data_IF_213204157197
#
_entry.id   IF_213204157197
#
_cell.length_a   1.000
_cell.length_b   1.000
_cell.length_c   1.000
_cell.angle_alpha   90.00
_cell.angle_beta   90.00
_cell.angle_gamma   90.00
#
_symmetry.space_group_name_H-M   'P 1'
#
loop_
_entity.id
_entity.type
_entity.pdbx_description
1 polymer ?
#
# COMPACT_ATOMS: atom_id res chain seq x y z
N UNK A 1 -6.26 11.25 -6.87
CA UNK A 1 -4.25 11.53 -6.27
C UNK A 1 -4.10 11.62 -8.03
N UNK A 2 -3.55 12.67 -8.19
CA UNK A 2 -2.85 13.33 -9.27
C UNK A 2 -2.14 12.19 -10.07
N UNK A 3 -1.05 11.46 -8.68
CA UNK A 3 0.13 10.17 -9.25
C UNK A 3 -0.85 8.96 -10.25
N UNK A 4 -2.01 8.92 -9.45
CA UNK A 4 -2.58 7.38 -10.04
C UNK A 4 -3.50 7.31 -11.16
N UNK A 5 -4.37 8.50 -11.33
CA UNK A 5 -4.84 9.19 -12.78
C UNK A 5 -4.16 9.82 -13.75
N UNK A 6 -2.94 9.87 -13.38
CA UNK A 6 -2.13 10.32 -14.29
C UNK A 6 -1.23 8.78 -15.26
N UNK A 7 -1.46 7.53 -14.37
CA UNK A 7 -0.95 6.36 -14.12
C UNK A 7 0.41 6.26 -14.32
N UNK A 8 1.39 7.21 -13.34
CA UNK A 8 2.60 7.01 -13.22
C UNK A 8 2.83 5.87 -11.73
N UNK A 9 1.49 5.64 -10.91
CA UNK A 9 1.22 4.71 -9.97
C UNK A 9 0.29 4.01 -10.08
N UNK A 10 0.39 2.49 -10.56
CA UNK A 10 -0.58 1.38 -10.85
C UNK A 10 -1.11 1.01 -9.24
N UNK A 11 -2.43 0.85 -8.79
CA UNK A 11 -2.97 -0.10 -8.07
C UNK A 11 -3.04 -0.98 -8.70
N UNK A 12 -2.08 -2.45 -7.99
CA UNK A 12 -1.73 -3.69 -8.44
C UNK A 12 -3.10 -4.70 -7.93
N UNK A 13 -3.39 -4.19 -7.03
CA UNK A 13 -4.03 -5.40 -6.11
C UNK A 13 -4.84 -4.52 -4.85
N UNK A 14 -6.17 -5.01 -4.39
CA UNK A 14 -6.82 -4.85 -3.24
C UNK A 14 -7.04 -5.98 -2.82
N UNK A 15 -7.35 -5.69 -1.31
CA UNK A 15 -8.13 -6.80 -0.91
C UNK A 15 -8.94 -5.94 0.34
N UNK A 16 -9.96 -6.28 0.41
CA UNK A 16 -10.39 -5.62 1.46
C UNK A 16 -12.04 -6.58 2.52
N UNK A 17 -11.82 -6.07 3.81
CA UNK A 17 -12.86 -6.36 4.88
C UNK A 17 -13.48 -5.18 5.17
N UNK A 18 -14.74 -4.67 4.37
CA UNK A 18 -15.31 -3.35 4.31
C UNK A 18 -15.71 -2.60 6.22
N UNK A 19 -15.20 -1.41 5.96
CA UNK A 19 -15.94 -0.85 7.57
C UNK A 19 -14.52 -1.76 8.81
N UNK A 20 -13.78 -2.56 8.30
CA UNK A 20 -12.43 -2.93 8.92
C UNK A 20 -11.19 -3.03 8.55
N UNK A 21 -10.48 -3.55 7.53
CA UNK A 21 -9.40 -3.26 6.91
C UNK A 21 -9.27 -3.63 5.23
N UNK A 22 -8.73 -2.39 4.81
CA UNK A 22 -8.05 -2.67 3.21
C UNK A 22 -6.73 -2.73 3.48
N UNK A 23 -6.27 -3.71 2.01
CA UNK A 23 -4.52 -3.55 2.19
C UNK A 23 -4.84 -3.83 0.15
N UNK A 24 -3.67 -2.79 0.15
CA UNK A 24 -3.37 -2.13 -1.15
C UNK A 24 -1.83 -2.08 -1.72
N UNK A 25 -1.80 -2.74 -2.67
CA UNK A 25 -0.57 -2.88 -3.63
C UNK A 25 -0.61 -2.43 -4.55
N UNK A 26 0.82 -1.13 -4.25
CA UNK A 26 1.20 0.13 -5.55
C UNK A 26 2.67 -0.50 -5.80
N UNK A 27 2.29 -0.05 -6.95
CA UNK A 27 3.83 -0.01 -7.92
C UNK A 27 3.95 1.24 -9.08
N UNK A 28 4.99 1.25 -8.59
CA UNK A 28 5.46 2.69 -9.92
C UNK A 28 6.70 1.83 -11.17
N UNK A 29 7.13 2.30 -11.91
CA UNK A 29 8.29 1.85 -12.56
C UNK A 29 9.20 3.09 -12.79
N UNK A 30 8.48 4.21 -12.33
CA UNK A 30 9.47 5.56 -11.92
C UNK A 30 10.36 5.16 -10.39
N UNK A 31 11.67 5.25 -10.93
CA UNK A 31 12.74 5.04 -9.51
C UNK A 31 12.71 6.77 -9.13
N UNK A 32 12.22 7.29 -9.25
CA UNK A 32 12.39 8.72 -8.72
C UNK A 32 10.71 8.76 -7.89
N UNK A 33 10.07 8.03 -7.92
CA UNK A 33 8.76 7.71 -7.37
C UNK A 33 8.63 7.52 -5.95
N UNK A 34 8.53 7.39 -4.76
CA UNK A 34 7.66 6.83 -3.59
C UNK A 34 6.28 6.37 -4.08
N UNK A 35 6.04 5.26 -3.98
CA UNK A 35 4.71 4.93 -4.19
C UNK A 35 3.65 5.20 -3.57
N UNK A 36 4.11 4.45 -2.01
CA UNK A 36 3.47 4.39 -1.13
C UNK A 36 4.00 5.52 -0.23
N UNK A 37 4.53 6.27 -0.25
CA UNK A 37 4.81 7.77 0.42
C UNK A 37 3.47 8.89 -0.58
N UNK A 38 3.57 8.66 -1.13
CA UNK A 38 3.00 9.61 -2.25
C UNK A 38 1.51 9.23 -2.26
N UNK A 39 0.96 7.79 -1.89
CA UNK A 39 -0.40 7.82 -0.94
C UNK A 39 -1.08 7.43 -0.01
N UNK A 40 0.41 7.88 1.29
CA UNK A 40 -0.01 8.28 2.44
C UNK A 40 0.02 9.27 2.75
N UNK A 41 1.16 10.34 1.84
CA UNK A 41 1.15 11.72 2.13
C UNK A 41 1.49 12.05 3.15
N UNK A 42 1.90 13.41 3.74
CA UNK A 42 2.40 13.96 4.65
C UNK A 42 1.40 13.71 6.03
N UNK A 43 2.21 12.69 6.85
CA UNK A 43 1.63 12.53 8.10
C UNK A 43 0.65 11.69 7.76
N UNK A 44 0.00 10.86 6.64
CA UNK A 44 -0.62 9.91 6.19
C UNK A 44 -2.40 10.98 5.92
N UNK A 45 -2.03 11.85 5.76
CA UNK A 45 -2.96 12.93 5.67
C UNK A 45 -4.06 12.22 3.91
N UNK A 46 -3.64 11.73 3.30
CA UNK A 46 -4.29 11.29 2.27
C UNK A 46 -4.76 10.19 2.32
N UNK A 47 -4.11 9.04 2.78
CA UNK A 47 -4.63 7.83 3.82
C UNK A 47 -5.70 7.77 4.39
N UNK A 48 -5.66 9.04 5.24
CA UNK A 48 -6.61 8.99 6.40
C UNK A 48 -8.03 9.82 6.01
N UNK A 49 -7.78 10.83 4.66
CA UNK A 49 -8.97 11.17 3.88
C UNK A 49 -10.12 10.26 3.73
N UNK A 50 -9.59 9.05 2.66
CA UNK A 50 -9.68 8.02 2.16
C UNK A 50 -10.58 7.36 3.10
N UNK A 51 -9.84 6.90 4.16
CA UNK A 51 -10.03 6.14 5.60
C UNK A 51 -11.27 6.50 6.23
N UNK A 52 -11.57 8.00 6.32
CA UNK A 52 -12.47 8.65 6.82
C UNK A 52 -14.04 8.83 5.84
N UNK A 53 -13.55 8.52 4.60
CA UNK A 53 -15.23 8.68 3.90
C UNK A 53 -15.37 6.92 3.43
N UNK A 54 -14.44 5.77 3.50
CA UNK A 54 -15.42 4.59 4.16
C UNK A 54 -15.74 4.12 5.40
N UNK A 55 -15.81 5.02 6.45
CA UNK A 55 -15.95 4.61 7.78
C UNK A 55 -14.86 4.24 9.01
N UNK A 56 -14.17 4.75 8.71
CA UNK A 56 -12.37 4.39 9.50
C UNK A 56 -11.58 3.51 9.06
N UNK A 57 -11.92 2.52 7.67
CA UNK A 57 -11.78 1.40 7.52
C UNK A 57 -10.23 1.84 7.64
N UNK A 58 -9.13 0.79 7.97
CA UNK A 58 -7.65 0.76 8.28
C UNK A 58 -6.86 0.31 6.95
N UNK A 59 -6.11 1.73 5.99
CA UNK A 59 -6.05 0.96 5.04
C UNK A 59 -4.59 0.81 5.01
N UNK A 60 -3.51 -0.44 4.95
CA UNK A 60 -2.58 -0.68 4.77
C UNK A 60 -1.94 -0.25 3.39
N UNK A 61 -1.27 0.34 3.08
CA UNK A 61 -0.62 0.44 1.77
C UNK A 61 0.75 -0.24 1.69
N UNK A 62 0.83 -1.03 0.63
CA UNK A 62 2.66 -1.45 0.41
C UNK A 62 3.02 -1.66 -0.56
N UNK A 63 4.35 -1.91 -1.52
CA UNK A 63 5.07 -1.67 -2.65
C UNK A 63 4.56 -3.32 -3.27
N UNK A 64 4.15 -3.30 -4.50
CA UNK A 64 3.65 -4.35 -5.26
C UNK A 64 5.04 -4.80 -5.71
N UNK A 65 5.66 -6.51 -5.39
CA UNK A 65 6.71 -7.08 -6.08
C UNK A 65 5.94 -8.45 -7.00
N UNK A 66 6.66 -8.54 -8.36
CA UNK A 66 6.16 -9.53 -9.22
C UNK A 66 7.35 -10.80 -9.00
N UNK A 67 7.92 -10.35 -7.85
CA UNK A 67 8.50 -12.02 -7.24
C UNK A 67 7.55 -11.89 -6.04
N UNK A 68 6.66 -13.50 -6.16
CA UNK A 68 5.93 -13.85 -4.95
C UNK A 68 6.04 -13.88 -3.81
N UNK A 69 7.24 -14.20 -3.34
CA UNK A 69 8.02 -14.50 -2.18
C UNK A 69 7.83 -12.97 -1.48
N UNK A 70 8.41 -11.68 -2.21
CA UNK A 70 8.82 -10.38 -1.68
C UNK A 70 7.30 -9.57 -1.32
N UNK A 71 6.80 -10.32 -2.44
CA UNK A 71 4.93 -9.87 -2.46
C UNK A 71 4.46 -9.70 -1.21
N UNK A 72 3.89 -11.45 -0.37
CA UNK A 72 3.78 -12.27 0.06
C UNK A 72 4.42 -11.42 1.79
N UNK A 73 5.95 -11.06 1.80
CA UNK A 73 6.40 -10.36 2.88
C UNK A 73 6.22 -9.02 2.95
N UNK A 74 6.08 -8.03 1.35
CA UNK A 74 5.38 -6.98 1.72
C UNK A 74 4.24 -6.50 2.08
N UNK A 75 2.99 -7.79 1.48
CA UNK A 75 1.10 -7.67 2.03
C UNK A 75 1.65 -7.66 3.48
N UNK A 76 2.60 -8.20 4.29
CA UNK A 76 2.34 -8.20 5.73
C UNK A 76 2.94 -6.92 6.69
N UNK A 77 2.82 -5.96 5.67
CA UNK A 77 3.30 -4.89 6.40
C UNK A 77 2.18 -4.46 7.09
N UNK A 78 1.89 -3.98 8.29
CA UNK A 78 2.94 -3.22 9.09
C UNK A 78 3.61 -4.51 10.27
N UNK A 79 3.68 -5.40 9.96
CA UNK A 79 3.98 -7.03 10.97
C UNK A 79 5.14 -6.79 10.41
N UNK A 80 6.43 -6.43 11.27
CA UNK A 80 7.53 -6.98 10.99
C UNK A 80 7.97 -8.43 11.70
N UNK A 81 9.07 -9.22 11.06
CA UNK A 81 9.63 -10.12 11.83
C UNK A 81 8.87 -11.18 11.42
N UNK A 82 8.53 -11.63 10.11
CA UNK A 82 7.68 -12.98 10.25
C UNK A 82 8.52 -14.17 9.58
N UNK A 83 8.92 -13.62 8.44
CA UNK A 83 9.82 -14.71 8.09
C UNK A 83 11.17 -14.66 8.28
N UNK A 84 11.73 -15.63 9.60
CA UNK A 84 12.88 -14.88 9.39
C UNK A 84 13.90 -16.32 9.00
N UNK A 85 13.81 -16.15 7.52
CA UNK A 85 14.71 -16.89 6.67
C UNK A 85 16.39 -16.52 7.13
N UNK A 86 16.89 -16.97 8.37
CA UNK A 86 18.33 -16.74 9.02
C UNK A 86 18.85 -16.77 10.19
N UNK A 87 18.19 -17.39 11.05
CA UNK A 87 18.58 -17.75 12.36
C UNK A 87 17.96 -18.44 12.51
#
# INVERSE_FOLDING_TARGET
MPEISEGTIEIKAIARDPGYRSKIAVKTYDGRIDPVGACVGMRGSRVQAVSNEIGNERIDIFIHSDNPAEFVVNCLSPVKNIFNFGR
#
